data_IF_365743936533
#
_entry.id   IF_365743936533
#
_cell.length_a   1.000
_cell.length_b   1.000
_cell.length_c   1.000
_cell.angle_alpha   90.00
_cell.angle_beta   90.00
_cell.angle_gamma   90.00
#
_symmetry.space_group_name_H-M   'P 1'
#
loop_
_entity.id
_entity.type
_entity.pdbx_description
1 polymer ?
#
# COMPACT_ATOMS: atom_id res chain seq x y z
N UNK A 1 15.13 -4.11 -13.85
CA UNK A 1 14.78 -2.40 -13.24
C UNK A 1 14.14 -2.53 -11.79
N UNK A 2 15.22 -2.35 -11.32
CA UNK A 2 15.18 -2.68 -9.77
C UNK A 2 14.68 -1.00 -9.09
N UNK A 3 13.10 -0.62 -9.10
CA UNK A 3 12.65 0.40 -8.56
C UNK A 3 12.95 0.21 -7.15
N UNK A 4 14.19 1.03 -6.94
CA UNK A 4 14.38 1.26 -5.60
C UNK A 4 12.93 1.76 -4.92
N UNK A 5 12.98 0.50 -3.55
CA UNK A 5 12.00 -0.01 -2.61
C UNK A 5 11.51 1.94 -2.20
N UNK A 6 10.26 2.12 -2.66
CA UNK A 6 10.03 3.90 -2.82
C UNK A 6 10.20 3.84 -1.23
N UNK A 7 11.15 5.10 -1.10
CA UNK A 7 11.87 5.28 0.16
C UNK A 7 10.24 5.82 0.62
N UNK A 8 9.34 6.48 0.51
CA UNK A 8 7.96 6.78 0.76
C UNK A 8 7.60 5.56 1.74
N UNK A 9 7.30 4.06 1.44
CA UNK A 9 7.01 3.31 1.98
C UNK A 9 7.62 2.44 3.11
N UNK A 10 9.20 2.51 3.06
CA UNK A 10 10.32 2.45 4.07
C UNK A 10 10.05 3.33 5.30
N UNK A 11 9.81 4.88 4.93
CA UNK A 11 9.57 5.89 6.02
C UNK A 11 8.10 5.38 6.47
N UNK A 12 7.35 4.77 6.18
CA UNK A 12 6.03 4.45 6.69
C UNK A 12 6.11 3.24 7.67
N UNK A 13 6.93 2.32 7.52
CA UNK A 13 7.20 1.08 7.90
C UNK A 13 7.13 -0.36 7.63
N UNK A 14 6.57 -0.05 6.31
CA UNK A 14 6.10 -0.58 5.34
C UNK A 14 6.95 -2.20 4.33
N UNK A 15 7.14 -3.36 5.15
CA UNK A 15 7.52 -4.22 4.56
C UNK A 15 7.69 -4.30 2.91
N UNK A 16 9.17 -4.79 2.52
CA UNK A 16 9.56 -5.47 1.04
C UNK A 16 8.83 -6.41 0.67
N UNK A 17 8.07 -7.59 1.59
CA UNK A 17 6.88 -8.26 1.34
C UNK A 17 5.61 -7.67 0.89
N UNK A 18 5.04 -6.77 1.27
CA UNK A 18 4.21 -5.79 1.51
C UNK A 18 3.86 -4.93 0.33
N UNK A 19 5.54 -4.85 0.00
CA UNK A 19 5.47 -3.59 -1.11
C UNK A 19 5.11 -4.59 -2.81
N UNK A 20 6.00 -5.59 -2.32
CA UNK A 20 5.71 -7.05 -3.80
C UNK A 20 4.87 -7.22 -3.77
N UNK A 21 3.26 -7.55 -2.50
CA UNK A 21 1.47 -7.43 -2.72
C UNK A 21 1.51 -6.59 -3.16
N UNK A 22 1.31 -5.66 -3.24
CA UNK A 22 0.88 -4.24 -3.89
C UNK A 22 1.33 -4.02 -4.71
N UNK A 23 2.65 -4.30 -5.56
CA UNK A 23 2.39 -4.35 -7.20
C UNK A 23 2.15 -5.04 -7.45
N UNK A 24 1.97 -6.94 -6.75
CA UNK A 24 1.43 -7.81 -7.50
C UNK A 24 -0.48 -7.38 -7.76
N UNK A 25 -0.62 -6.74 -7.02
CA UNK A 25 -2.38 -6.51 -6.64
C UNK A 25 -2.93 -5.12 -7.93
N UNK A 26 -1.55 -4.39 -7.67
CA UNK A 26 -1.68 -3.00 -8.80
C UNK A 26 -2.13 -3.85 -10.17
N UNK A 27 -0.98 -4.35 -10.54
CA UNK A 27 -0.73 -5.20 -11.85
C UNK A 27 -1.97 -6.18 -12.52
N UNK A 28 -2.73 -6.68 -11.29
CA UNK A 28 -3.72 -7.65 -11.49
C UNK A 28 -4.90 -7.03 -11.87
N UNK A 29 -5.13 -5.55 -11.39
CA UNK A 29 -5.79 -4.90 -11.56
C UNK A 29 -5.99 -3.70 -12.22
N UNK A 30 -4.64 -4.13 -13.16
CA UNK A 30 -4.16 -2.81 -14.15
C UNK A 30 -4.41 -0.88 -13.35
N UNK A 31 -4.35 -1.25 -12.19
CA UNK A 31 -3.89 0.51 -12.00
C UNK A 31 -2.76 0.78 -11.80
N UNK A 32 -2.87 2.27 -11.86
CA UNK A 32 -1.55 2.62 -11.29
C UNK A 32 -0.81 2.76 -10.31
N UNK A 33 0.53 2.03 -9.88
CA UNK A 33 1.12 1.57 -8.84
C UNK A 33 1.16 3.25 -8.27
N UNK A 34 1.98 4.51 -8.83
CA UNK A 34 1.77 5.82 -8.29
C UNK A 34 0.56 6.26 -7.62
N UNK A 35 -0.57 5.88 -8.49
CA UNK A 35 -1.96 6.32 -8.10
C UNK A 35 -2.01 5.91 -6.88
N UNK A 36 -2.13 4.29 -6.66
CA UNK A 36 -2.59 3.61 -5.51
C UNK A 36 -1.63 3.94 -4.60
N UNK A 37 -0.57 4.14 -4.86
CA UNK A 37 1.03 4.13 -3.46
C UNK A 37 -0.21 5.79 -2.67
N UNK A 38 -0.38 6.67 -3.44
CA UNK A 38 -1.08 7.76 -2.77
C UNK A 38 -1.99 7.46 -1.32
N UNK A 39 -2.92 7.18 -2.05
CA UNK A 39 -4.33 5.88 -1.58
C UNK A 39 -3.99 5.39 -0.10
N UNK A 40 -3.07 4.50 -0.45
CA UNK A 40 -2.39 3.49 0.52
C UNK A 40 -1.33 4.40 1.46
N UNK A 41 -0.84 5.02 1.26
CA UNK A 41 -0.15 5.59 2.07
C UNK A 41 -0.85 6.95 3.29
N UNK A 42 -2.01 7.80 2.76
CA UNK A 42 -3.09 8.08 3.00
C UNK A 42 -3.95 6.89 4.29
N UNK A 43 -4.27 5.96 3.93
CA UNK A 43 -4.86 5.24 4.84
C UNK A 43 -4.29 4.25 5.67
N UNK A 44 -2.91 4.28 5.30
CA UNK A 44 -1.42 3.53 6.23
C UNK A 44 -1.64 4.61 7.08
N UNK A 45 -1.27 5.91 6.98
CA UNK A 45 -1.16 7.00 7.81
C UNK A 45 -2.16 7.19 9.04
N UNK A 46 -3.76 6.92 8.42
CA UNK A 46 -4.51 7.02 9.40
C UNK A 46 -4.89 5.86 10.14
N UNK A 47 -4.90 4.74 9.74
CA UNK A 47 -4.46 3.22 10.35
C UNK A 47 -3.67 3.39 11.04
N UNK A 48 -2.28 3.69 11.34
CA UNK A 48 -1.08 4.09 12.09
C UNK A 48 -1.36 4.71 13.22
N UNK A 49 -2.15 5.83 13.13
CA UNK A 49 -2.69 6.95 14.04
C UNK A 49 -3.62 5.85 15.41
N UNK A 50 -4.14 5.01 14.59
CA UNK A 50 -5.42 4.27 15.84
C UNK A 50 -4.55 2.78 15.68
N UNK A 51 -3.87 2.41 15.30
CA UNK A 51 -3.30 1.25 15.65
C UNK A 51 -1.96 1.38 15.76
N UNK A 52 -1.41 0.45 16.87
CA UNK A 52 0.24 0.77 17.00
C UNK A 52 1.02 0.05 16.50
N UNK A 53 0.45 -1.31 15.54
CA UNK A 53 0.92 -2.07 14.68
C UNK A 53 0.72 -2.62 13.41
N UNK A 54 1.12 -2.50 12.36
CA UNK A 54 0.19 -2.78 11.52
C UNK A 54 0.68 -3.77 10.91
N UNK A 55 -0.10 -5.10 10.78
CA UNK A 55 0.64 -6.64 10.30
C UNK A 55 0.05 -6.45 8.92
N UNK A 56 0.50 -7.53 8.34
CA UNK A 56 0.63 -8.38 6.95
C UNK A 56 -1.15 -8.37 6.67
N UNK A 57 -1.92 -8.55 7.03
CA UNK A 57 -3.68 -8.71 6.91
C UNK A 57 -3.77 -7.05 6.95
N UNK A 58 -3.57 -6.15 7.75
CA UNK A 58 -4.10 -4.88 7.90
C UNK A 58 -3.38 -4.21 6.50
N UNK A 59 -2.11 -4.47 6.12
CA UNK A 59 -1.54 -4.16 4.97
C UNK A 59 -2.45 -4.35 3.87
N UNK A 60 -3.28 -5.82 3.61
CA UNK A 60 -3.93 -6.21 2.43
C UNK A 60 -5.37 -5.45 2.29
N UNK A 61 -5.76 -5.20 3.74
CA UNK A 61 -7.10 -4.46 3.98
C UNK A 61 -6.76 -3.35 3.04
N UNK A 62 -5.78 -2.25 3.47
CA UNK A 62 -5.96 -0.89 2.84
C UNK A 62 -5.46 -1.02 1.77
N UNK A 63 -4.65 -1.82 1.33
CA UNK A 63 -4.75 -2.23 -0.36
C UNK A 63 -5.87 -2.11 -0.89
N UNK A 64 -6.72 -3.42 -0.79
CA UNK A 64 -8.17 -3.48 -0.97
C UNK A 64 -8.75 -2.21 -1.16
N UNK A 65 -9.12 -1.60 0.39
CA UNK A 65 -9.95 -0.81 0.36
C UNK A 65 -9.63 0.61 -0.53
N UNK A 66 -8.17 0.94 -0.67
CA UNK A 66 -7.73 2.02 -1.80
C UNK A 66 -8.21 1.76 -3.19
N UNK A 67 -8.28 0.17 -3.44
CA UNK A 67 -9.08 -0.28 -5.05
C UNK A 67 -10.28 0.15 -4.84
N UNK A 68 -10.37 -0.28 -4.32
CA UNK A 68 -12.10 -0.36 -4.01
C UNK A 68 -12.84 1.20 -4.43
N UNK A 69 -12.06 2.13 -3.29
CA UNK A 69 -12.36 3.70 -3.72
C UNK A 69 -12.10 4.05 -5.10
N UNK A 70 -11.79 3.48 -5.60
CA UNK A 70 -10.28 3.93 -7.24
C UNK A 70 -11.15 3.55 -8.13
N UNK A 71 -12.24 2.57 -7.64
CA UNK A 71 -13.24 1.79 -9.04
C UNK A 71 -14.74 2.55 -9.03
N UNK A 72 -14.70 2.73 -7.30
CA UNK A 72 -16.24 3.32 -6.93
C UNK A 72 -16.19 4.93 -7.40
#
# INVERSE_FOLDING_TARGET
MAKGIDQKFVHYGIRKDDLSMIEAICDAENIDFEWLSEEILKAYHARKVDVIEIDDTSTEEIVRAAIQKIKQ
#
